data_IF_583846632874
#
_entry.id   IF_583846632874
#
_cell.length_a   1.000
_cell.length_b   1.000
_cell.length_c   1.000
_cell.angle_alpha   90.00
_cell.angle_beta   90.00
_cell.angle_gamma   90.00
#
_symmetry.space_group_name_H-M   'P 1'
#
loop_
_entity.id
_entity.type
_entity.pdbx_description
1 polymer ?
#
# COMPACT_ATOMS: atom_id res chain seq x y z
N UNK A 1 -11.73 -13.14 21.21
CA UNK A 1 -12.66 -12.66 19.99
C UNK A 1 -12.60 -13.10 18.52
N UNK A 2 -13.17 -14.29 18.07
CA UNK A 2 -13.76 -14.52 16.79
C UNK A 2 -13.81 -14.06 15.80
N UNK A 3 -13.38 -13.19 14.90
CA UNK A 3 -13.83 -12.39 13.86
C UNK A 3 -14.52 -13.77 13.07
N UNK A 4 -16.01 -13.22 12.57
CA UNK A 4 -16.68 -15.09 11.84
C UNK A 4 -16.21 -14.44 10.44
N UNK A 5 -16.49 -15.68 9.46
CA UNK A 5 -15.63 -15.87 8.21
C UNK A 5 -15.92 -14.81 7.59
N UNK A 6 -17.67 -14.39 6.99
CA UNK A 6 -18.92 -13.46 6.79
C UNK A 6 -17.95 -11.97 7.04
N UNK A 7 -17.62 -11.89 8.07
CA UNK A 7 -17.11 -10.56 8.71
C UNK A 7 -15.93 -10.03 8.03
N UNK A 8 -15.16 -11.13 8.14
CA UNK A 8 -13.52 -11.40 7.58
C UNK A 8 -13.70 -10.71 5.77
N UNK A 9 -14.45 -11.32 5.32
CA UNK A 9 -14.35 -11.43 3.78
C UNK A 9 -15.25 -10.01 3.22
N UNK A 10 -16.16 -9.46 4.08
CA UNK A 10 -16.37 -8.27 3.86
C UNK A 10 -15.85 -7.17 4.03
N UNK A 11 -14.81 -7.49 5.41
CA UNK A 11 -14.05 -6.15 6.01
C UNK A 11 -12.58 -6.23 4.46
N UNK A 12 -12.25 -7.46 4.48
CA UNK A 12 -11.39 -7.67 3.06
C UNK A 12 -11.80 -7.04 1.72
N UNK A 13 -12.66 -7.33 1.74
CA UNK A 13 -13.41 -6.55 0.21
C UNK A 13 -13.86 -5.15 0.03
N UNK A 14 -14.15 -4.64 1.15
CA UNK A 14 -14.56 -3.29 1.12
C UNK A 14 -12.88 -2.43 1.34
N UNK A 15 -12.06 -3.23 2.20
CA UNK A 15 -10.83 -2.31 2.13
C UNK A 15 -9.70 -1.97 1.25
N UNK A 16 -10.09 -3.29 0.36
CA UNK A 16 -9.28 -3.66 -0.69
C UNK A 16 -10.15 -2.87 -2.10
N UNK A 17 -11.11 -2.89 -1.95
CA UNK A 17 -11.92 -1.85 -2.94
C UNK A 17 -11.75 -0.21 -2.43
N UNK A 18 -11.68 0.10 -1.43
CA UNK A 18 -11.42 1.57 -0.99
C UNK A 18 -10.17 1.73 -1.54
N UNK A 19 -9.09 1.17 -1.26
CA UNK A 19 -7.92 1.06 -1.06
C UNK A 19 -7.55 1.36 -2.56
N UNK A 20 -8.05 0.22 -4.27
CA UNK A 20 -7.95 0.50 -5.26
C UNK A 20 -8.90 1.95 -5.59
N UNK A 21 -9.68 2.46 -4.86
CA UNK A 21 -10.42 3.63 -5.78
C UNK A 21 -9.16 4.95 -4.51
N UNK A 22 -8.88 4.84 -3.63
CA UNK A 22 -8.21 5.72 -3.46
C UNK A 22 -6.58 5.84 -3.74
N UNK A 23 -5.94 4.65 -4.62
CA UNK A 23 -5.13 4.30 -5.09
C UNK A 23 -5.24 5.16 -6.82
N UNK A 24 -6.23 4.92 -7.28
CA UNK A 24 -6.79 5.56 -8.38
C UNK A 24 -6.69 6.81 -8.17
N UNK A 25 -7.16 7.61 -7.43
CA UNK A 25 -7.11 8.92 -7.23
C UNK A 25 -5.45 9.49 -7.34
N UNK A 26 -4.77 8.82 -5.98
CA UNK A 26 -3.46 9.06 -6.44
C UNK A 26 -2.57 9.19 -7.55
N UNK A 27 -2.67 7.99 -8.05
CA UNK A 27 -2.09 7.67 -9.40
C UNK A 27 -2.34 9.08 -10.51
N UNK A 28 -3.86 9.40 -10.17
CA UNK A 28 -4.68 9.84 -11.77
C UNK A 28 -4.06 11.61 -11.21
N UNK A 29 -3.43 11.83 -9.73
CA UNK A 29 -3.15 13.18 -9.66
C UNK A 29 -1.28 12.99 -9.66
N UNK A 30 -0.75 12.21 -9.58
CA UNK A 30 0.27 12.14 -9.60
C UNK A 30 0.41 12.01 -10.79
N UNK A 31 0.15 11.50 -11.71
CA UNK A 31 0.37 11.44 -13.57
C UNK A 31 0.12 13.06 -14.35
N UNK A 32 -0.86 13.75 -13.39
CA UNK A 32 -1.20 14.82 -13.75
C UNK A 32 0.11 15.87 -13.50
N UNK A 33 0.14 16.06 -12.31
CA UNK A 33 1.74 16.34 -12.23
C UNK A 33 2.61 16.58 -12.83
N UNK A 34 2.81 15.14 -12.59
CA UNK A 34 4.36 14.47 -13.17
C UNK A 34 4.31 15.26 -15.11
N UNK A 35 3.26 14.73 -15.85
CA UNK A 35 2.67 15.57 -17.44
C UNK A 35 2.96 16.75 -17.00
N UNK A 36 2.52 17.74 -15.86
CA UNK A 36 2.82 19.14 -16.19
C UNK A 36 4.31 19.89 -15.98
N UNK A 37 5.08 18.84 -14.82
CA UNK A 37 6.31 19.66 -14.16
C UNK A 37 6.81 18.76 -14.73
N UNK A 38 6.94 17.85 -15.52
CA UNK A 38 8.18 16.76 -14.75
C UNK A 38 8.68 15.79 -14.05
N UNK A 39 8.12 16.14 -12.90
CA UNK A 39 7.75 14.99 -11.44
C UNK A 39 6.41 14.84 -10.66
N UNK A 40 6.63 13.92 -10.80
CA UNK A 40 5.17 13.61 -9.66
C UNK A 40 5.73 13.42 -8.41
N UNK A 41 4.68 13.10 -7.26
CA UNK A 41 4.82 12.81 -5.81
C UNK A 41 5.85 11.42 -6.07
N UNK A 42 5.14 10.09 -6.52
CA UNK A 42 5.70 9.33 -6.81
C UNK A 42 6.78 9.11 -7.20
N UNK A 43 7.53 9.52 -7.88
CA UNK A 43 8.89 9.89 -8.19
C UNK A 43 10.06 10.06 -7.09
N UNK A 44 9.60 10.89 -5.99
CA UNK A 44 10.17 11.69 -4.86
C UNK A 44 10.79 10.02 -3.96
N UNK A 45 9.64 9.08 -3.73
CA UNK A 45 10.33 7.83 -3.26
C UNK A 45 11.67 7.15 -3.43
N UNK A 46 12.06 7.72 -5.33
CA UNK A 46 12.94 7.44 -5.67
C UNK A 46 14.29 8.22 -5.72
N UNK A 47 14.17 9.16 -5.09
CA UNK A 47 15.40 10.20 -5.10
C UNK A 47 15.90 10.21 -3.93
N UNK A 48 17.43 10.15 -3.65
CA UNK A 48 18.09 10.32 -2.62
C UNK A 48 18.85 11.10 -2.07
N UNK A 49 19.31 12.29 -3.02
CA UNK A 49 19.71 13.61 -2.92
C UNK A 49 18.86 14.89 -2.93
N UNK A 50 19.56 15.75 -1.92
CA UNK A 50 18.41 16.79 -1.90
C UNK A 50 18.49 17.72 -3.34
N UNK A 51 19.47 17.42 -3.94
CA UNK A 51 19.48 17.96 -5.37
C UNK A 51 18.26 17.28 -6.15
N UNK A 52 18.37 16.14 -6.01
CA UNK A 52 16.63 15.46 -6.96
C UNK A 52 15.19 16.14 -6.22
N UNK A 53 15.79 16.38 -4.98
CA UNK A 53 14.43 16.82 -4.41
C UNK A 53 13.92 18.31 -4.76
N UNK A 54 14.89 19.29 -4.90
CA UNK A 54 15.22 20.76 -5.05
C UNK A 54 14.36 21.19 -6.78
N UNK A 55 14.97 19.81 -7.48
CA UNK A 55 14.35 20.40 -9.01
C UNK A 55 13.12 19.82 -8.73
N UNK A 56 12.40 19.03 -8.34
CA UNK A 56 11.03 18.50 -8.16
C UNK A 56 10.08 19.91 -7.84
N UNK A 57 10.88 20.42 -6.19
CA UNK A 57 9.94 21.41 -5.69
C UNK A 57 9.85 22.69 -6.56
N UNK A 58 11.63 23.12 -7.13
CA UNK A 58 11.24 24.08 -7.97
C UNK A 58 10.30 24.11 -9.04
N UNK A 59 10.11 23.06 -9.83
CA UNK A 59 9.47 22.91 -10.99
C UNK A 59 7.91 23.30 -10.66
N UNK A 60 7.59 22.17 -9.43
CA UNK A 60 6.48 22.54 -8.90
C UNK A 60 5.89 23.85 -8.73
N UNK A 61 6.73 24.54 -7.93
CA UNK A 61 6.80 26.40 -7.82
C UNK A 61 6.69 27.04 -8.98
N UNK A 62 7.88 26.89 -9.77
CA UNK A 62 7.59 27.68 -11.16
C UNK A 62 6.30 27.70 -11.68
N UNK A 63 5.68 26.32 -11.62
CA UNK A 63 4.06 26.00 -12.34
C UNK A 63 2.64 26.31 -11.48
N UNK A 64 3.22 26.55 -10.21
CA UNK A 64 2.17 27.15 -9.17
C UNK A 64 1.32 25.82 -8.62
N UNK A 65 2.11 24.55 -8.96
CA UNK A 65 1.50 23.53 -8.46
C UNK A 65 1.88 23.10 -7.14
N UNK A 66 2.63 23.26 -6.04
CA UNK A 66 2.79 23.42 -4.83
C UNK A 66 2.13 22.49 -4.34
N UNK A 67 0.94 23.34 -4.22
CA UNK A 67 -0.29 23.01 -3.44
C UNK A 67 -1.16 21.59 -3.77
N UNK A 68 -1.06 21.35 -5.17
CA UNK A 68 -1.52 20.28 -5.41
C UNK A 68 -0.38 18.78 -4.61
N UNK A 69 0.98 19.43 -5.03
CA UNK A 69 1.47 18.09 -4.61
C UNK A 69 1.53 18.27 -3.12
N UNK A 70 1.45 18.83 -2.17
CA UNK A 70 1.25 19.13 -0.82
C UNK A 70 0.01 18.04 -0.68
N UNK A 71 -1.56 18.59 -1.25
CA UNK A 71 -2.49 17.51 -1.23
C UNK A 71 -2.25 16.33 -1.65
N UNK A 72 -1.79 15.79 -2.62
CA UNK A 72 -1.59 14.61 -3.49
C UNK A 72 -0.55 13.80 -2.11
N UNK A 73 0.42 14.62 -1.73
CA UNK A 73 0.95 13.46 -0.12
C UNK A 73 0.23 13.76 1.20
N UNK A 74 -0.59 14.33 1.04
CA UNK A 74 -1.46 14.05 2.31
C UNK A 74 -2.40 13.51 2.21
N UNK A 75 -3.63 13.80 0.66
CA UNK A 75 -4.25 12.49 0.56
C UNK A 75 -3.29 10.91 0.92
N UNK A 76 -2.58 10.57 0.20
CA UNK A 76 -1.56 9.71 0.64
C UNK A 76 -2.08 8.91 2.03
N UNK A 77 -2.25 9.88 3.27
CA UNK A 77 -2.35 9.47 4.83
C UNK A 77 -3.77 9.05 4.62
N UNK A 78 -4.46 8.96 4.15
CA UNK A 78 -5.78 8.30 3.57
C UNK A 78 -5.59 6.47 3.20
N UNK A 79 -4.80 6.82 2.39
CA UNK A 79 -4.79 5.49 1.14
C UNK A 79 -3.84 4.40 2.29
N UNK A 80 -3.11 5.29 3.07
CA UNK A 80 -2.15 4.03 3.95
C UNK A 80 -2.78 2.71 4.98
N UNK A 81 -4.03 3.68 5.61
CA UNK A 81 -4.44 2.67 6.58
C UNK A 81 -5.48 1.31 5.56
N UNK A 82 -5.40 2.14 4.28
CA UNK A 82 -6.73 1.16 3.35
C UNK A 82 -6.06 0.08 2.75
N UNK A 83 -5.26 0.59 2.00
CA UNK A 83 -3.85 -0.73 1.46
C UNK A 83 -3.25 -1.34 2.70
N UNK A 84 -2.55 -1.05 4.09
CA UNK A 84 -2.70 -1.79 5.28
C UNK A 84 -3.36 -2.48 5.87
N UNK A 85 -5.17 -2.53 5.71
CA UNK A 85 -6.46 -3.06 6.31
C UNK A 85 -6.56 -4.32 4.85
N UNK A 86 -6.40 -3.60 3.83
CA UNK A 86 -6.62 -4.52 2.49
C UNK A 86 -5.48 -6.00 2.82
N UNK A 87 -4.29 -5.23 2.88
CA UNK A 87 -3.68 -6.34 2.65
C UNK A 87 -3.20 -6.96 3.97
N UNK A 88 -3.26 -6.73 5.21
CA UNK A 88 -3.83 -7.68 6.39
C UNK A 88 -4.61 -8.29 6.53
N UNK A 89 -6.09 -8.03 5.70
CA UNK A 89 -7.39 -9.41 5.92
C UNK A 89 -6.34 -10.18 4.59
N UNK A 90 -5.85 -10.03 3.37
CA UNK A 90 -5.59 -10.68 2.21
C UNK A 90 -4.45 -11.86 3.85
N UNK A 91 -3.88 -11.43 4.29
CA UNK A 91 -2.58 -12.24 4.76
C UNK A 91 -3.88 -13.51 6.02
N UNK A 92 -4.49 -12.78 6.35
CA UNK A 92 -5.59 -13.57 7.78
C UNK A 92 -6.17 -14.78 6.55
N UNK A 93 -6.77 -14.45 5.49
CA UNK A 93 -7.31 -15.05 4.51
C UNK A 93 -6.31 -16.21 3.79
N UNK A 94 -5.23 -16.21 3.45
CA UNK A 94 -4.20 -16.30 3.16
C UNK A 94 -4.14 -17.52 3.96
N UNK A 95 -3.60 -17.58 4.94
CA UNK A 95 -3.58 -18.10 6.58
C UNK A 95 -4.36 -19.40 6.25
N UNK A 96 -5.69 -18.61 6.44
CA UNK A 96 -6.69 -19.84 6.69
C UNK A 96 -6.87 -20.52 6.05
N UNK A 97 -6.67 -20.34 4.15
CA UNK A 97 -6.55 -21.14 3.51
C UNK A 97 -5.61 -22.19 2.93
N UNK A 98 -4.34 -22.20 3.19
CA UNK A 98 -3.26 -22.67 3.10
C UNK A 98 -2.42 -23.28 4.40
N UNK A 99 -2.77 -22.48 5.90
CA UNK A 99 -2.21 -23.09 6.93
C UNK A 99 -3.27 -23.09 8.12
N UNK A 100 -4.56 -23.68 7.84
CA UNK A 100 -5.67 -23.87 8.39
C UNK A 100 -5.25 -24.16 10.17
N UNK A 101 -4.11 -25.11 10.42
CA UNK A 101 -3.26 -26.09 10.92
C UNK A 101 -2.02 -24.88 12.15
N UNK A 102 -2.34 -24.75 13.27
CA UNK A 102 -0.76 -24.59 13.95
C UNK A 102 0.35 -25.38 13.18
N UNK A 103 1.68 -24.39 12.98
CA UNK A 103 2.76 -24.56 12.52
C UNK A 103 3.37 -23.48 12.17
N UNK A 104 4.77 -23.60 11.58
CA UNK A 104 5.86 -22.64 11.15
C UNK A 104 4.99 -21.84 10.28
N UNK A 105 4.55 -22.33 9.15
CA UNK A 105 4.11 -21.81 7.93
C UNK A 105 2.96 -20.77 8.38
N UNK A 106 2.18 -21.24 9.48
CA UNK A 106 1.06 -20.49 9.81
C UNK A 106 1.65 -19.03 10.87
N UNK A 107 3.11 -19.30 11.61
CA UNK A 107 3.62 -18.07 12.09
C UNK A 107 4.20 -17.24 11.30
N UNK A 108 4.51 -17.63 10.33
CA UNK A 108 5.07 -16.86 8.81
C UNK A 108 4.32 -16.08 8.14
N UNK A 109 3.11 -16.27 8.31
CA UNK A 109 1.88 -15.71 7.85
C UNK A 109 1.63 -14.96 8.66
N UNK A 110 1.07 -15.29 9.72
CA UNK A 110 0.57 -14.31 10.63
C UNK A 110 1.73 -13.19 10.40
N UNK A 111 3.23 -13.31 10.55
CA UNK A 111 4.43 -12.02 10.54
C UNK A 111 3.86 -11.28 9.19
N UNK A 112 4.17 -11.73 8.46
CA UNK A 112 3.68 -11.69 6.79
C UNK A 112 2.86 -10.43 6.75
N UNK A 113 2.11 -11.19 7.24
CA UNK A 113 0.46 -9.90 7.43
C UNK A 113 0.54 -8.93 8.10
N UNK A 114 1.55 -8.58 8.90
CA UNK A 114 1.72 -7.14 9.82
C UNK A 114 3.32 -6.86 8.81
N UNK A 115 3.72 -6.96 8.19
CA UNK A 115 4.88 -6.50 7.28
C UNK A 115 4.02 -5.07 6.56
N UNK A 116 2.70 -5.41 5.70
CA UNK A 116 2.29 -4.01 5.14
C UNK A 116 1.58 -2.95 6.17
N UNK A 117 1.25 -3.86 7.53
CA UNK A 117 0.90 -2.54 8.33
C UNK A 117 2.03 -2.25 8.41
N UNK A 118 3.59 -2.48 9.11
CA UNK A 118 4.38 -2.06 9.28
C UNK A 118 4.62 -0.90 8.32
N UNK A 119 4.74 -1.14 6.91
CA UNK A 119 5.22 -0.48 5.96
C UNK A 119 4.16 0.98 5.76
N UNK A 120 3.17 0.83 6.33
CA UNK A 120 2.36 1.94 5.96
C UNK A 120 2.45 3.10 7.08
N UNK A 121 3.32 2.38 8.35
CA UNK A 121 3.80 3.24 9.36
C UNK A 121 5.01 4.21 8.38
N UNK A 122 5.73 3.24 8.03
CA UNK A 122 7.04 4.04 7.42
C UNK A 122 6.99 5.16 6.22
N UNK A 123 5.76 4.66 5.01
CA UNK A 123 4.79 5.40 4.66
C UNK A 123 4.57 7.02 5.07
N UNK A 124 4.05 6.80 6.58
CA UNK A 124 3.75 8.19 6.96
C UNK A 124 4.79 8.74 7.28
N UNK A 125 5.76 8.20 8.02
CA UNK A 125 7.04 8.74 7.88
C UNK A 125 7.59 9.50 7.12
N UNK A 126 7.70 9.05 5.92
CA UNK A 126 7.95 9.11 4.57
C UNK A 126 7.97 10.52 4.01
N UNK A 127 6.06 10.56 3.76
CA UNK A 127 5.38 11.44 3.50
C UNK A 127 5.72 12.64 4.94
N UNK A 128 5.65 12.56 5.64
CA UNK A 128 6.20 13.81 6.72
C UNK A 128 7.54 14.27 6.59
N UNK A 129 8.46 13.61 5.95
CA UNK A 129 10.05 14.13 5.60
C UNK A 129 9.83 14.78 4.49
N UNK A 130 8.96 14.20 3.65
CA UNK A 130 8.86 14.90 2.09
C UNK A 130 8.33 16.35 2.20
N UNK A 131 6.68 16.46 3.20
CA UNK A 131 6.26 17.29 3.58
C UNK A 131 6.94 18.60 4.47
N UNK A 132 7.80 17.78 5.42
CA UNK A 132 8.99 18.92 5.79
C UNK A 132 9.97 19.72 4.82
N UNK A 133 10.41 18.76 3.96
CA UNK A 133 11.65 19.21 2.88
C UNK A 133 10.86 20.07 1.96
N UNK A 134 9.38 19.98 1.49
CA UNK A 134 8.75 21.06 0.88
C UNK A 134 8.32 22.48 1.79
N UNK A 135 8.56 22.02 2.62
CA UNK A 135 8.18 23.35 3.43
C UNK A 135 9.44 24.14 4.01
N UNK A 136 10.30 23.53 4.13
CA UNK A 136 11.59 23.85 4.90
C UNK A 136 13.05 23.87 3.67
N UNK A 137 12.73 23.31 2.91
CA UNK A 137 13.64 23.11 1.93
C UNK A 137 14.56 21.67 1.99
N UNK A 138 15.06 21.03 1.45
CA UNK A 138 15.27 19.39 1.19
C UNK A 138 16.74 19.19 2.09
N UNK A 139 17.38 18.71 2.33
CA UNK A 139 18.79 18.87 3.36
C UNK A 139 19.23 17.10 2.59
N UNK A 140 20.51 17.11 2.71
CA UNK A 140 20.98 15.31 2.26
C UNK A 140 21.10 14.51 3.29
N UNK A 141 21.14 14.61 4.40
CA UNK A 141 20.52 14.20 5.55
C UNK A 141 19.16 13.69 5.63
N UNK A 142 18.20 14.48 5.22
CA UNK A 142 16.63 14.11 5.20
C UNK A 142 16.62 13.40 3.76
N UNK A 143 16.87 13.75 2.94
CA UNK A 143 16.76 12.84 1.39
C UNK A 143 17.43 11.24 1.70
N UNK A 144 18.26 11.21 2.59
CA UNK A 144 18.88 9.99 2.26
C UNK A 144 18.27 8.92 3.78
N UNK A 145 17.12 9.79 4.16
CA UNK A 145 16.38 9.07 5.51
C UNK A 145 15.53 9.01 4.59
N UNK A 146 14.78 9.75 4.20
CA UNK A 146 13.39 9.17 3.09
C UNK A 146 13.35 8.46 2.34
N UNK A 147 14.48 8.06 1.34
CA UNK A 147 15.31 6.93 0.48
C UNK A 147 15.17 5.26 1.18
N UNK A 148 16.10 5.61 2.29
CA UNK A 148 16.09 4.90 3.13
C UNK A 148 14.50 4.13 4.11
N UNK A 149 13.81 4.71 4.36
CA UNK A 149 12.27 4.04 4.51
C UNK A 149 11.75 4.00 3.56
N UNK A 150 11.58 4.68 2.08
CA UNK A 150 10.98 3.88 1.07
C UNK A 150 11.55 2.88 0.64
N UNK A 151 12.83 2.41 0.36
CA UNK A 151 13.05 1.28 0.58
C UNK A 151 12.98 0.05 1.22
N UNK A 152 12.83 0.64 2.65
CA UNK A 152 12.17 -0.23 3.56
C UNK A 152 10.74 -0.88 3.20
N UNK A 153 10.25 0.38 3.32
CA UNK A 153 8.45 0.32 2.99
C UNK A 153 8.04 -0.75 2.08
N UNK A 154 8.77 -0.69 0.79
CA UNK A 154 8.55 -1.58 -0.46
C UNK A 154 8.46 -2.81 -0.13
N UNK A 155 9.61 -3.29 0.93
CA UNK A 155 9.66 -4.72 1.31
C UNK A 155 8.33 -5.30 1.62
N UNK A 156 7.63 -4.52 2.50
CA UNK A 156 6.61 -4.75 3.14
C UNK A 156 4.97 -4.92 2.01
N UNK A 157 5.00 -4.05 1.36
CA UNK A 157 4.28 -4.04 0.02
C UNK A 157 4.25 -4.95 -0.73
N UNK A 158 5.26 -5.39 -1.28
CA UNK A 158 5.52 -6.50 -2.06
C UNK A 158 5.11 -7.67 -1.42
N UNK A 159 5.44 -7.73 0.16
CA UNK A 159 4.61 -8.89 0.98
C UNK A 159 3.25 -8.70 0.79
N UNK A 160 2.72 -7.53 0.90
CA UNK A 160 1.38 -7.05 1.37
C UNK A 160 0.32 -8.00 -0.27
N UNK A 161 0.97 -7.34 -1.47
CA UNK A 161 0.53 -7.90 -2.76
C UNK A 161 0.75 -9.27 -2.75
N UNK A 162 2.09 -10.24 -2.42
CA UNK A 162 1.75 -11.56 -2.77
C UNK A 162 0.63 -12.29 -1.47
N UNK A 163 0.48 -11.71 -0.03
CA UNK A 163 -0.83 -12.13 0.41
C UNK A 163 -2.25 -11.94 -0.24
N UNK A 164 -2.37 -10.48 -1.16
CA UNK A 164 -3.31 -10.27 -1.72
C UNK A 164 -3.64 -11.39 -2.75
N UNK A 165 -2.69 -11.79 -3.47
CA UNK A 165 -2.62 -12.61 -4.87
C UNK A 165 -3.00 -14.39 -4.04
N UNK A 166 -2.42 -14.53 -2.88
CA UNK A 166 -3.00 -15.42 -1.69
C UNK A 166 -3.96 -15.93 -1.85
N UNK A 167 -4.99 -14.93 -1.34
CA UNK A 167 -6.33 -14.37 -0.90
C UNK A 167 -7.14 -14.71 -2.35
N UNK A 168 -7.23 -13.96 -2.84
CA UNK A 168 -7.63 -14.34 -4.45
C UNK A 168 -7.73 -16.08 -5.03
N UNK A 169 -6.62 -16.34 -4.81
CA UNK A 169 -5.79 -17.58 -5.15
C UNK A 169 -7.22 -18.90 -4.01
N UNK A 170 -7.05 -18.12 -3.18
CA UNK A 170 -7.96 -19.08 -2.00
C UNK A 170 -9.72 -18.69 -2.24
N UNK A 171 -10.01 -17.85 -2.63
CA UNK A 171 -11.65 -17.69 -3.65
C UNK A 171 -11.72 -18.42 -4.67
N UNK A 172 -11.00 -18.35 -5.44
CA UNK A 172 -11.20 -19.17 -6.85
C UNK A 172 -11.32 -20.22 -6.44
N UNK A 173 -10.72 -20.99 -5.65
CA UNK A 173 -10.40 -22.37 -4.99
C UNK A 173 -11.79 -22.81 -4.51
N UNK A 174 -12.30 -21.66 -4.02
CA UNK A 174 -13.17 -21.85 -2.93
C UNK A 174 -14.56 -22.10 -3.53
N UNK A 175 -14.19 -21.11 -4.84
CA UNK A 175 -15.61 -21.00 -5.88
C UNK A 175 -15.65 -22.24 -6.59
N UNK A 176 -14.29 -22.73 -7.21
CA UNK A 176 -14.61 -23.70 -7.98
C UNK A 176 -15.10 -25.31 -7.18
N UNK A 177 -15.08 -25.32 -5.88
CA UNK A 177 -14.97 -26.64 -5.17
C UNK A 177 -16.57 -26.50 -4.67
N UNK A 178 -17.30 -25.48 -4.75
CA UNK A 178 -18.43 -25.37 -4.82
C UNK A 178 -19.57 -25.23 -6.01
N UNK A 179 -18.98 -25.36 -6.89
CA UNK A 179 -19.43 -25.38 -8.23
C UNK A 179 -19.28 -27.18 -8.74
N UNK A 180 -18.11 -27.89 -8.40
CA UNK A 180 -18.15 -28.92 -8.57
C UNK A 180 -19.11 -29.86 -7.58
N UNK A 181 -19.46 -29.38 -6.53
CA UNK A 181 -20.47 -30.09 -5.53
C UNK A 181 -22.28 -29.67 -6.39
N UNK A 182 -22.02 -28.80 -6.70
CA UNK A 182 -23.16 -28.48 -7.62
C UNK A 182 -23.91 -29.33 -8.64
N UNK A 183 -22.81 -29.36 -9.64
CA UNK A 183 -22.98 -30.84 -10.45
C UNK A 183 -22.66 -32.20 -10.43
N UNK A 184 -22.28 -32.38 -8.92
CA UNK A 184 -22.69 -33.60 -8.68
C UNK A 184 -23.33 -33.93 -7.11
N UNK A 185 -24.71 -33.95 -7.47
CA UNK A 185 -25.28 -33.80 -5.75
C UNK A 185 -25.29 -35.14 -5.24
N UNK A 186 -25.30 -35.51 -4.37
CA UNK A 186 -24.52 -36.66 -4.20
C UNK A 186 -25.84 -37.18 -4.01
N UNK A 187 -26.61 -38.77 -4.14
CA UNK A 187 -27.73 -39.42 -3.87
C UNK A 187 -28.22 -39.05 -2.75
#
# INVERSE_FOLDING_TARGET
MRISRATLNRNWFRSTLAAIAAGIVLASLDTRLKLLTGAGTADLQDFATAAQFNAAFHAWGVHAYLARAGFNLGFDYLFMPLYAAAFFYSGILTMEAFAPRPGLLRRLLTLASMAPVAAAGLDAVENALELAMLWNGPTENLAGIAHTISTAKWVGIVIGIALLAGAGLARVQAWQKTRLKGLNPSP
#
